data_IF_381123069165
#
_entry.id   IF_381123069165
#
_cell.length_a   1.000
_cell.length_b   1.000
_cell.length_c   1.000
_cell.angle_alpha   90.00
_cell.angle_beta   90.00
_cell.angle_gamma   90.00
#
_symmetry.space_group_name_H-M   'P 1'
#
loop_
_entity.id
_entity.type
_entity.pdbx_description
1 polymer ?
#
# COMPACT_ATOMS: atom_id res chain seq x y z
N UNK A 1 52.39 -36.25 26.31
CA UNK A 1 51.36 -35.88 26.96
C UNK A 1 50.86 -34.49 26.95
N UNK A 2 50.25 -34.19 25.72
CA UNK A 2 49.75 -32.87 24.98
C UNK A 2 48.90 -32.77 26.44
N UNK A 3 48.55 -31.52 27.25
CA UNK A 3 47.45 -30.68 27.34
C UNK A 3 46.76 -29.84 26.93
N UNK A 4 45.67 -30.11 26.28
CA UNK A 4 45.11 -29.21 24.72
C UNK A 4 44.12 -28.38 25.99
N UNK A 5 44.77 -27.29 26.69
CA UNK A 5 44.00 -26.72 27.65
C UNK A 5 43.65 -25.76 26.60
N UNK A 6 42.40 -26.23 26.00
CA UNK A 6 41.40 -25.53 25.44
C UNK A 6 40.55 -24.05 26.40
N UNK A 7 40.92 -23.02 26.40
CA UNK A 7 40.93 -21.76 26.98
C UNK A 7 39.65 -21.55 26.65
N UNK A 8 38.44 -21.82 27.24
CA UNK A 8 36.95 -21.60 27.01
C UNK A 8 36.49 -20.28 27.91
N UNK A 9 37.50 -19.50 27.53
CA UNK A 9 36.98 -17.98 27.61
C UNK A 9 37.05 -16.87 26.59
N UNK A 10 37.12 -17.08 25.67
CA UNK A 10 36.53 -16.19 24.29
C UNK A 10 35.33 -17.07 24.27
N UNK A 11 34.51 -16.42 24.99
CA UNK A 11 32.73 -16.07 24.67
C UNK A 11 32.92 -14.90 24.35
N UNK A 12 32.81 -14.45 22.61
CA UNK A 12 32.98 -13.33 22.59
C UNK A 12 31.41 -12.76 22.49
N UNK A 13 31.10 -12.16 23.45
CA UNK A 13 29.14 -11.35 23.94
C UNK A 13 29.38 -10.27 22.42
N UNK A 14 28.93 -11.51 21.12
CA UNK A 14 28.59 -10.65 20.13
C UNK A 14 27.36 -10.03 20.34
N UNK A 15 26.83 -9.05 21.66
CA UNK A 15 26.07 -8.02 21.63
C UNK A 15 25.45 -7.77 20.13
N UNK A 16 24.19 -8.48 19.95
CA UNK A 16 23.12 -8.39 18.98
C UNK A 16 22.88 -7.15 19.61
N UNK A 17 23.45 -5.73 19.06
CA UNK A 17 22.89 -4.81 18.53
C UNK A 17 21.17 -4.61 17.44
N UNK A 18 20.05 -4.85 18.04
CA UNK A 18 18.99 -4.39 17.89
C UNK A 18 19.09 -3.13 17.25
N UNK A 19 19.43 -2.80 16.31
CA UNK A 19 19.28 -1.82 15.44
C UNK A 19 17.72 -1.48 15.40
N UNK A 20 16.87 -1.17 16.41
CA UNK A 20 15.59 -0.27 16.11
C UNK A 20 15.46 0.41 15.33
N UNK A 21 14.74 -0.34 14.48
CA UNK A 21 14.32 -0.09 12.83
C UNK A 21 13.51 0.82 13.87
N UNK A 22 13.56 2.39 14.19
CA UNK A 22 13.09 3.15 14.73
C UNK A 22 11.75 2.94 12.83
N UNK A 23 10.81 2.24 12.74
CA UNK A 23 9.41 2.66 11.51
C UNK A 23 9.01 3.86 11.80
N UNK A 24 9.70 4.88 11.06
CA UNK A 24 8.87 6.37 10.95
C UNK A 24 7.57 6.11 10.50
N UNK A 25 6.96 6.15 11.68
CA UNK A 25 4.83 6.13 11.35
C UNK A 25 5.28 6.74 11.03
N UNK A 26 4.91 6.89 9.22
CA UNK A 26 4.75 8.47 8.14
C UNK A 26 3.25 8.93 9.08
N UNK A 27 3.35 9.97 9.57
CA UNK A 27 2.56 10.99 10.32
C UNK A 27 1.29 10.92 9.41
N UNK A 28 0.06 10.05 9.58
CA UNK A 28 -0.96 10.55 9.06
C UNK A 28 -1.10 12.09 9.08
N UNK A 29 -0.70 12.94 8.28
CA UNK A 29 -1.45 14.37 8.86
C UNK A 29 -2.87 14.22 8.04
N UNK A 30 -3.82 13.74 8.67
CA UNK A 30 -4.92 13.61 8.02
C UNK A 30 -5.64 14.93 8.06
N UNK A 31 -5.54 15.81 7.12
CA UNK A 31 -5.85 16.59 6.66
C UNK A 31 -6.31 16.43 4.99
N UNK A 32 -7.41 15.88 5.13
CA UNK A 32 -8.41 16.18 4.24
C UNK A 32 -7.89 16.44 2.28
N UNK A 33 -6.80 15.48 2.32
CA UNK A 33 -5.81 14.76 0.64
C UNK A 33 -5.87 13.79 0.98
N UNK A 34 -6.46 12.80 -0.46
CA UNK A 34 -6.06 11.57 -0.83
C UNK A 34 -4.72 11.17 -0.44
N UNK A 35 -4.34 10.14 0.07
CA UNK A 35 -2.62 10.13 -0.12
C UNK A 35 -2.10 10.46 -1.25
N UNK A 36 -1.09 11.71 -1.66
CA UNK A 36 -0.41 11.68 -2.65
C UNK A 36 0.60 10.87 -2.88
N UNK A 37 -0.05 10.22 -3.52
CA UNK A 37 1.34 8.59 -4.08
C UNK A 37 3.23 9.45 -4.28
N UNK A 38 4.02 9.16 -3.33
CA UNK A 38 5.41 9.37 -3.68
C UNK A 38 5.40 9.55 -4.57
N UNK A 39 5.28 10.60 -5.49
CA UNK A 39 6.33 11.40 -6.50
C UNK A 39 7.30 11.57 -6.59
N UNK A 40 8.44 10.60 -6.63
CA UNK A 40 9.58 10.68 -7.09
C UNK A 40 9.64 11.48 -8.33
N UNK A 41 10.01 12.47 -8.37
CA UNK A 41 10.55 13.36 -9.69
C UNK A 41 10.28 12.74 -10.97
N UNK A 42 10.54 11.41 -10.88
CA UNK A 42 10.39 10.45 -12.37
C UNK A 42 9.64 9.38 -12.10
N UNK A 43 8.63 9.59 -11.84
CA UNK A 43 6.92 8.63 -12.33
C UNK A 43 7.58 7.21 -11.18
N UNK A 44 6.49 7.61 -9.91
CA UNK A 44 6.98 6.20 -8.82
C UNK A 44 7.54 5.09 -9.14
N UNK A 45 8.31 4.85 -8.62
CA UNK A 45 9.09 3.58 -7.76
C UNK A 45 8.42 2.61 -8.38
N UNK A 46 7.86 1.81 -9.46
CA UNK A 46 7.25 0.73 -9.95
C UNK A 46 6.79 0.74 -11.26
N UNK A 47 6.79 2.15 -11.25
CA UNK A 47 5.76 2.34 -13.16
C UNK A 47 4.48 2.09 -13.70
N UNK A 48 3.85 1.55 -12.76
CA UNK A 48 2.15 1.46 -12.69
C UNK A 48 1.29 2.51 -13.27
N UNK A 49 0.97 3.17 -14.13
CA UNK A 49 0.21 4.13 -14.13
C UNK A 49 -1.61 3.08 -13.69
N UNK A 50 -2.40 3.78 -12.69
CA UNK A 50 -3.79 3.37 -13.02
C UNK A 50 -4.59 4.43 -12.66
N UNK A 51 -5.66 3.73 -13.73
CA UNK A 51 -6.86 4.51 -13.66
C UNK A 51 -7.99 3.34 -12.87
N UNK A 52 -8.96 4.65 -12.42
CA UNK A 52 -10.15 3.48 -11.69
C UNK A 52 -11.47 4.58 -12.31
N UNK A 53 -13.09 3.69 -12.12
CA UNK A 53 -14.13 4.20 -12.47
C UNK A 53 -15.08 3.71 -11.03
N UNK A 54 -16.22 4.65 -11.41
CA UNK A 54 -16.47 4.05 -9.98
C UNK A 54 -18.38 4.14 -10.23
N UNK A 55 -18.92 2.88 -10.13
CA UNK A 55 -20.67 3.17 -10.54
C UNK A 55 -21.05 3.80 -9.08
N UNK A 56 -22.14 4.59 -9.27
CA UNK A 56 -23.21 4.97 -8.71
C UNK A 56 -23.12 6.52 -8.41
N UNK A 57 -24.15 7.30 -8.08
CA UNK A 57 -24.74 8.51 -8.30
C UNK A 57 -23.86 9.84 -7.84
N UNK A 58 -22.94 9.21 -7.16
CA UNK A 58 -21.91 10.17 -7.01
C UNK A 58 -20.52 9.24 -6.75
N UNK A 59 -19.46 10.55 -6.98
CA UNK A 59 -17.92 10.09 -7.30
C UNK A 59 -17.15 10.55 -6.08
N UNK A 60 -16.59 9.33 -5.50
CA UNK A 60 -15.34 10.00 -4.56
C UNK A 60 -13.97 9.66 -5.23
N UNK A 61 -12.98 10.89 -4.98
CA UNK A 61 -11.85 10.54 -5.41
C UNK A 61 -11.19 9.38 -4.71
N UNK A 62 -10.44 8.75 -6.00
CA UNK A 62 -9.47 7.84 -5.25
C UNK A 62 -8.34 7.48 -6.33
N UNK A 63 -6.88 7.64 -5.64
CA UNK A 63 -5.74 7.78 -6.44
C UNK A 63 -5.24 6.21 -5.50
N UNK A 64 -4.94 5.13 -7.07
CA UNK A 64 -3.79 4.10 -6.65
C UNK A 64 -2.59 4.41 -7.35
N UNK A 65 -2.12 4.40 -6.31
CA UNK A 65 -0.21 4.32 -6.33
C UNK A 65 0.39 3.34 -7.15
N UNK A 66 1.24 3.46 -7.95
CA UNK A 66 1.62 2.65 -8.65
C UNK A 66 2.87 1.69 -8.04
N UNK A 67 3.52 2.48 -7.02
CA UNK A 67 4.10 1.51 -5.94
C UNK A 67 3.46 0.64 -4.92
N UNK A 68 2.41 1.00 -4.56
CA UNK A 68 1.26 -0.54 -3.79
C UNK A 68 0.90 -1.48 -4.96
N UNK A 69 0.93 -0.95 -6.51
CA UNK A 69 0.58 -1.76 -7.44
C UNK A 69 1.95 -3.05 -7.46
N UNK A 70 3.57 -2.22 -7.15
CA UNK A 70 4.51 -3.07 -7.52
C UNK A 70 4.35 -3.85 -6.02
N UNK A 71 4.56 -3.24 -4.77
CA UNK A 71 4.36 -3.79 -3.77
C UNK A 71 3.84 -5.21 -3.58
N UNK A 72 2.41 -4.92 -4.19
CA UNK A 72 1.66 -5.99 -4.04
C UNK A 72 1.02 -6.72 -2.80
N UNK A 73 1.06 -5.80 -1.59
CA UNK A 73 0.24 -6.17 -0.31
C UNK A 73 -1.25 -5.68 -0.42
N UNK A 74 -1.80 -6.18 0.80
CA UNK A 74 -3.20 -5.89 0.85
C UNK A 74 -3.28 -4.17 1.15
N UNK A 75 -3.62 -3.64 0.83
CA UNK A 75 -3.92 -2.17 1.01
C UNK A 75 -5.44 -1.36 1.06
N UNK A 76 -5.94 -0.88 1.98
CA UNK A 76 -7.03 -0.20 2.51
C UNK A 76 -6.99 1.17 1.54
N UNK A 77 -7.51 1.55 1.03
CA UNK A 77 -7.71 3.08 0.46
C UNK A 77 -8.80 3.50 1.35
N UNK A 78 -8.96 5.05 1.62
CA UNK A 78 -10.30 5.96 1.93
C UNK A 78 -10.68 6.47 0.90
N UNK A 79 -12.18 6.40 0.12
CA UNK A 79 -12.80 7.25 -0.63
C UNK A 79 -13.38 8.40 -0.04
N UNK A 80 -12.35 9.33 -0.33
CA UNK A 80 -12.69 10.82 0.26
C UNK A 80 -14.44 11.01 0.63
N UNK A 81 -14.63 11.76 1.01
CA UNK A 81 -16.02 12.21 1.21
C UNK A 81 -16.58 13.04 -0.50
N UNK A 82 -15.43 13.42 -1.15
CA UNK A 82 -16.06 14.24 -2.31
C UNK A 82 -17.35 15.39 -2.30
N UNK A 83 -17.63 15.90 -0.70
CA UNK A 83 -18.44 16.80 -0.41
C UNK A 83 -19.74 15.85 -0.93
N UNK A 84 -19.61 14.73 -0.20
CA UNK A 84 -21.17 14.16 -0.45
C UNK A 84 -21.25 13.86 1.70
N UNK A 85 -20.24 14.35 2.24
CA UNK A 85 -20.39 13.99 3.52
C UNK A 85 -20.66 12.55 4.16
N UNK A 86 -20.20 11.47 3.73
CA UNK A 86 -19.55 10.44 3.87
C UNK A 86 -18.36 9.93 3.27
N UNK A 87 -17.51 8.89 3.72
CA UNK A 87 -16.47 8.11 3.52
C UNK A 87 -16.90 6.54 2.91
N UNK A 88 -16.16 6.02 1.78
CA UNK A 88 -15.89 4.55 1.71
C UNK A 88 -14.58 3.95 2.56
N UNK A 89 -14.68 2.91 2.25
CA UNK A 89 -13.40 2.03 2.39
C UNK A 89 -13.11 1.29 1.29
N UNK A 90 -11.83 1.33 0.54
CA UNK A 90 -11.71 -0.07 -0.14
C UNK A 90 -10.56 -0.78 -0.34
N UNK A 91 -10.36 -2.18 -0.21
CA UNK A 91 -9.82 -3.28 0.34
C UNK A 91 -9.02 -3.68 -0.81
N UNK A 92 -7.71 -3.47 -1.33
CA UNK A 92 -7.33 -3.88 -2.95
C UNK A 92 -6.51 -5.11 -1.79
N UNK A 93 -6.46 -6.22 -2.46
CA UNK A 93 -6.10 -7.40 -1.77
C UNK A 93 -4.53 -7.57 -2.57
N UNK A 94 -3.44 -8.61 -1.92
CA UNK A 94 -2.96 -8.85 -2.82
C UNK A 94 -2.71 -9.35 -4.49
N UNK A 95 -3.95 -10.46 -4.11
CA UNK A 95 -4.70 -11.10 -5.26
C UNK A 95 -5.20 -10.25 -6.17
N UNK A 96 -5.78 -9.11 -6.06
CA UNK A 96 -5.80 -8.04 -6.77
C UNK A 96 -5.16 -7.19 -7.34
N UNK A 97 -3.88 -7.33 -6.30
CA UNK A 97 -2.54 -6.60 -7.08
C UNK A 97 -1.99 -7.26 -8.69
N UNK A 98 -2.43 -8.83 -7.91
CA UNK A 98 -1.66 -9.36 -9.25
C UNK A 98 -2.01 -9.27 -10.07
N UNK A 99 -3.07 -9.24 -10.61
CA UNK A 99 -4.15 -9.22 -11.67
C UNK A 99 -4.00 -7.65 -12.54
N UNK A 100 -4.08 -6.59 -11.41
CA UNK A 100 -3.47 -5.40 -11.68
C UNK A 100 -2.10 -4.87 -12.57
N UNK A 101 -0.92 -5.97 -11.82
CA UNK A 101 0.03 -5.89 -12.32
C UNK A 101 0.12 -6.68 -13.98
N UNK A 102 -0.14 -7.45 -13.88
CA UNK A 102 -0.72 -8.34 -15.98
C UNK A 102 -1.88 -7.64 -15.86
N UNK A 103 -2.00 -6.12 -15.86
CA UNK A 103 -2.47 -5.41 -16.32
C UNK A 103 -4.40 -5.85 -16.54
N UNK A 104 -4.89 -6.43 -16.04
CA UNK A 104 -6.18 -7.10 -15.92
C UNK A 104 -6.81 -6.67 -14.81
N UNK A 105 -8.09 -5.61 -15.43
CA UNK A 105 -9.18 -4.78 -14.71
C UNK A 105 -9.58 -5.96 -13.73
N UNK A 106 -9.99 -5.17 -12.22
CA UNK A 106 -10.49 -5.65 -11.13
C UNK A 106 -11.19 -4.78 -10.74
N UNK A 107 -12.85 -5.63 -10.45
CA UNK A 107 -14.11 -4.85 -10.26
C UNK A 107 -13.85 -5.02 -8.38
N UNK A 108 -14.39 -3.99 -7.23
CA UNK A 108 -13.30 -4.18 -6.34
C UNK A 108 -15.26 -3.57 -5.03
N UNK A 109 -15.82 -3.98 -4.52
CA UNK A 109 -16.51 -3.21 -3.76
C UNK A 109 -16.04 -2.48 -3.10
N UNK A 110 -16.89 -1.50 -2.43
CA UNK A 110 -15.97 -0.32 -1.54
C UNK A 110 -17.05 -1.16 -0.25
N UNK A 111 -16.66 -0.71 1.03
CA UNK A 111 -17.78 -0.96 3.00
C UNK A 111 -19.43 0.03 2.21
N UNK A 112 -20.05 -0.59 2.88
CA UNK A 112 -21.27 -0.45 2.98
C UNK A 112 -21.30 1.04 4.09
N UNK A 113 -21.42 2.57 3.48
CA UNK A 113 -21.92 3.12 4.46
C UNK A 113 -22.96 3.71 4.06
N UNK A 114 -24.21 4.64 4.79
CA UNK A 114 -25.00 5.28 4.62
C UNK A 114 -26.49 4.53 3.50
N UNK A 115 -26.56 3.06 3.67
CA UNK A 115 -26.93 2.19 3.33
C UNK A 115 -26.49 2.34 1.89
N UNK A 116 -25.47 1.98 1.20
CA UNK A 116 -25.05 1.97 0.21
C UNK A 116 -22.88 1.43 0.00
N UNK A 117 -22.89 0.96 -1.57
CA UNK A 117 -21.79 0.80 -1.96
C UNK A 117 -20.99 1.39 -2.88
N UNK A 118 -19.96 1.68 -3.39
CA UNK A 118 -19.61 1.97 -4.60
C UNK A 118 -18.86 0.42 -5.52
N UNK A 119 -18.73 0.28 -6.78
CA UNK A 119 -18.15 -1.25 -7.09
C UNK A 119 -16.96 -0.08 -7.99
N UNK A 120 -15.73 -0.08 -7.59
CA UNK A 120 -14.59 0.29 -8.47
C UNK A 120 -13.84 -0.88 -9.37
N UNK A 121 -13.93 0.12 -10.62
CA UNK A 121 -13.32 -0.95 -11.75
C UNK A 121 -11.62 -0.05 -11.45
N UNK A 122 -10.54 -1.04 -11.33
CA UNK A 122 -9.03 -0.35 -11.53
C UNK A 122 -8.58 -1.05 -12.73
N UNK A 123 -7.74 -0.34 -13.26
CA UNK A 123 -6.50 -0.80 -14.58
C UNK A 123 -5.17 -0.04 -13.95
N UNK A 124 -4.32 -1.09 -14.46
CA UNK A 124 -3.03 -0.42 -14.27
C UNK A 124 -2.35 -0.70 -15.33
N UNK A 125 -1.34 0.29 -16.01
CA UNK A 125 -1.01 -0.24 -17.13
C UNK A 125 0.23 0.42 -16.64
N UNK A 126 1.35 -0.56 -17.02
CA UNK A 126 2.91 -0.06 -17.13
C UNK A 126 3.74 1.02 -18.17
N UNK A 127 4.31 2.05 -17.95
CA UNK A 127 4.81 2.82 -18.79
C UNK A 127 5.75 2.14 -20.09
N UNK A 128 5.46 2.71 -21.40
CA UNK A 128 5.88 1.80 -22.60
C UNK A 128 7.23 1.98 -22.15
#
# INVERSE_FOLDING_TARGET
>A
MSDSDIDRRTILSATLAWAAATLSSCSDNATGGAPACATGADGGVGGFTCMNTMTGDHMHPLTICGEDVTVGLDKTYTLDAGGTGHMHMLTVTAYDFLYLQAGTARMIDSTETNAHKHTVSITCTTPA
#
